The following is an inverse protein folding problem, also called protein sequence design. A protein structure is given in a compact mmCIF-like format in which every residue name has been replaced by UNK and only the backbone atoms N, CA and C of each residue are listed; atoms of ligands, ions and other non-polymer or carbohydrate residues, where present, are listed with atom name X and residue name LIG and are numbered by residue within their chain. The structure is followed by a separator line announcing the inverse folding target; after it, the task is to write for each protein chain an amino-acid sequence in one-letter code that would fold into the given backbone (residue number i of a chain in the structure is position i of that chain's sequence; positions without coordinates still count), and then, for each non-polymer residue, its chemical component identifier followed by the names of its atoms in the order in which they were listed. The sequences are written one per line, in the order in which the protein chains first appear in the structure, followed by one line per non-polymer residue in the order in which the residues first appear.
data_IF_830425942476
#
_entry.id   IF_830425942476
#
_cell.length_a   1.000
_cell.length_b   1.000
_cell.length_c   1.000
_cell.angle_alpha   90.00
_cell.angle_beta   90.00
_cell.angle_gamma   90.00
#
_symmetry.space_group_name_H-M   'P 1'
#
loop_
_entity.id
_entity.type
_entity.pdbx_description
1 polymer ?
#
# COMPACT_ATOMS: atom_id res chain seq x y z
N UNK A 1 7.59 -3.59 15.23
CA UNK A 1 7.85 -2.69 15.38
C UNK A 1 7.45 -2.93 16.97
N UNK A 2 7.07 -4.16 17.69
CA UNK A 2 7.36 -3.80 19.28
C UNK A 2 5.97 -3.14 19.98
N UNK A 3 4.70 -3.12 19.38
CA UNK A 3 3.98 -2.71 20.02
C UNK A 3 2.97 -3.46 21.43
N UNK A 4 3.89 -4.03 22.24
CA UNK A 4 4.13 -4.75 23.63
C UNK A 4 3.00 -3.64 24.52
N UNK A 5 1.72 -4.24 25.06
CA UNK A 5 0.81 -3.56 26.00
C UNK A 5 0.00 -2.08 25.33
N UNK A 6 -0.06 -2.07 23.84
CA UNK A 6 -0.49 -1.06 23.12
C UNK A 6 0.53 0.14 23.72
N UNK A 7 1.55 0.49 23.45
CA UNK A 7 2.14 1.68 24.20
C UNK A 7 2.40 2.81 23.25
N UNK A 8 2.55 1.95 21.95
CA UNK A 8 2.62 2.56 20.23
C UNK A 8 1.30 2.99 20.38
N UNK A 9 0.29 2.29 19.43
CA UNK A 9 -0.83 2.21 19.24
C UNK A 9 -1.78 1.58 19.93
N UNK A 10 -3.29 2.00 19.86
CA UNK A 10 -4.19 1.09 19.89
C UNK A 10 -4.76 0.59 18.81
N UNK A 11 -5.37 -0.87 18.81
CA UNK A 11 -6.48 -1.18 17.63
C UNK A 11 -7.93 -0.97 17.94
N UNK A 12 -8.76 -0.29 17.51
CA UNK A 12 -10.12 0.55 17.91
C UNK A 12 -10.55 0.13 16.72
N UNK A 13 -11.66 -0.56 16.57
CA UNK A 13 -12.74 -0.94 14.88
C UNK A 13 -11.81 -0.99 14.06
N UNK A 14 -10.58 -1.56 13.62
CA UNK A 14 -10.11 -1.91 12.86
C UNK A 14 -8.64 -0.78 12.39
N UNK A 15 -8.72 -0.01 13.33
CA UNK A 15 -8.02 1.52 13.26
C UNK A 15 -6.81 1.50 13.97
N UNK A 16 -5.83 1.14 13.65
CA UNK A 16 -4.28 1.92 14.46
C UNK A 16 -4.42 3.17 15.09
N UNK A 17 -4.95 3.74 16.11
CA UNK A 17 -4.54 5.12 16.74
C UNK A 17 -3.38 4.85 17.29
N UNK A 18 -2.54 6.18 17.36
CA UNK A 18 -1.41 5.92 17.54
C UNK A 18 -1.25 7.07 18.52
N UNK A 19 -0.22 6.81 19.46
CA UNK A 19 -0.25 8.06 20.54
C UNK A 19 0.95 8.83 19.91
N UNK A 20 1.07 10.35 20.18
CA UNK A 20 2.04 11.44 19.89
C UNK A 20 3.04 10.44 20.03
N UNK A 21 4.04 10.28 21.24
CA UNK A 21 5.25 9.52 21.74
C UNK A 21 5.22 8.13 20.95
N UNK A 22 4.42 7.58 20.50
CA UNK A 22 4.35 6.41 19.70
C UNK A 22 4.72 6.54 18.08
N UNK A 23 4.50 7.50 17.84
CA UNK A 23 4.51 8.05 16.32
C UNK A 23 5.77 8.85 16.78
N UNK A 24 6.50 9.53 17.23
CA UNK A 24 7.99 9.85 17.30
C UNK A 24 8.66 8.69 17.69
N UNK A 25 8.80 8.08 18.41
CA UNK A 25 9.41 6.32 18.94
C UNK A 25 9.45 5.33 17.13
N UNK A 26 8.50 5.34 16.76
CA UNK A 26 8.06 4.46 15.78
C UNK A 26 8.71 5.07 14.36
N UNK A 27 9.08 6.51 13.79
CA UNK A 27 9.86 7.32 13.54
C UNK A 27 11.08 7.78 13.69
N UNK A 28 11.64 7.26 14.75
CA UNK A 28 12.91 7.64 15.16
C UNK A 28 13.84 6.06 14.75
N UNK A 29 12.80 4.91 15.30
CA UNK A 29 13.53 3.69 14.96
C UNK A 29 13.66 3.44 13.42
N UNK A 30 12.67 4.20 12.49
CA UNK A 30 12.25 3.36 11.19
C UNK A 30 13.50 4.28 10.61
N UNK A 31 13.72 5.51 10.90
CA UNK A 31 15.30 7.01 10.42
C UNK A 31 16.12 6.17 10.68
N UNK A 32 16.54 5.48 12.27
CA UNK A 32 18.23 4.96 12.17
C UNK A 32 18.09 3.38 11.72
N UNK A 33 17.07 2.88 11.09
CA UNK A 33 17.26 1.64 10.21
C UNK A 33 17.75 1.78 9.11
N UNK A 34 18.84 0.64 8.36
CA UNK A 34 19.38 0.20 7.42
C UNK A 34 18.13 -0.04 6.55
N UNK A 35 18.56 0.27 5.20
CA UNK A 35 17.73 -0.61 3.96
C UNK A 35 17.23 -2.27 4.35
N UNK A 36 18.10 -2.52 4.41
CA UNK A 36 18.17 -4.10 4.90
C UNK A 36 16.99 -4.02 6.34
N UNK A 37 16.98 -3.46 7.39
CA UNK A 37 16.26 -3.76 8.43
C UNK A 37 14.93 -3.38 7.94
N UNK A 38 14.74 -1.72 7.02
CA UNK A 38 13.78 -1.34 6.78
C UNK A 38 13.00 -2.69 5.66
N UNK A 39 13.58 -3.38 5.06
CA UNK A 39 13.55 -4.26 4.04
C UNK A 39 12.56 -5.45 5.00
N UNK A 40 13.24 -5.93 5.63
CA UNK A 40 12.83 -7.14 6.52
C UNK A 40 11.28 -6.90 7.31
N UNK A 41 11.26 -5.37 7.93
CA UNK A 41 10.26 -4.87 8.36
C UNK A 41 8.37 -4.56 7.46
N UNK A 42 9.10 -4.52 6.06
CA UNK A 42 8.22 -4.68 5.05
C UNK A 42 7.84 -6.19 4.56
N UNK A 43 8.52 -6.88 4.90
CA UNK A 43 8.74 -8.57 4.26
C UNK A 43 7.80 -9.50 5.71
N UNK A 44 7.29 -8.79 6.81
CA UNK A 44 6.31 -9.03 7.95
C UNK A 44 5.03 -8.26 7.43
N UNK A 45 4.54 -7.35 6.54
CA UNK A 45 3.38 -6.68 6.37
C UNK A 45 2.70 -8.31 5.47
N UNK A 46 1.46 -8.28 5.84
CA UNK A 46 0.35 -9.53 5.10
C UNK A 46 -0.83 -9.08 4.87
N UNK A 47 -1.14 -9.27 3.39
CA UNK A 47 -2.29 -8.23 2.68
C UNK A 47 -3.45 -9.80 2.48
N UNK A 48 -4.99 -9.16 2.66
CA UNK A 48 -5.77 -10.45 2.26
C UNK A 48 -5.48 -10.82 0.57
N UNK A 49 -5.95 -11.73 0.35
CA UNK A 49 -6.09 -12.28 -1.29
C UNK A 49 -7.48 -12.94 -1.53
N UNK A 50 -8.50 -12.77 -2.35
CA UNK A 50 -9.13 -13.50 -2.89
C UNK A 50 -9.34 -14.28 -4.87
N UNK A 51 -8.77 -14.85 -4.64
CA UNK A 51 -8.43 -15.32 -5.98
C UNK A 51 -9.74 -15.68 -7.20
N UNK A 52 -9.60 -15.62 -8.14
CA UNK A 52 -10.67 -15.92 -9.34
C UNK A 52 -11.89 -15.82 -8.64
N UNK A 53 -12.18 -14.65 -8.58
CA UNK A 53 -13.55 -14.07 -7.75
C UNK A 53 -14.26 -13.76 -8.95
N UNK A 54 -15.76 -14.51 -8.86
CA UNK A 54 -16.66 -14.07 -9.99
C UNK A 54 -17.25 -12.23 -10.11
N UNK A 55 -17.21 -11.87 -11.07
CA UNK A 55 -18.01 -10.37 -11.05
C UNK A 55 -19.11 -10.56 -11.20
N UNK A 56 -19.97 -9.80 -10.17
CA UNK A 56 -21.46 -9.95 -10.39
C UNK A 56 -22.52 -8.49 -10.84
N UNK A 57 -21.76 -8.10 -11.83
CA UNK A 57 -22.24 -6.92 -12.90
C UNK A 57 -23.07 -7.90 -14.09
N UNK A 58 -23.82 -7.79 -14.43
CA UNK A 58 -24.90 -8.56 -15.47
C UNK A 58 -24.09 -8.44 -16.86
N UNK A 59 -24.18 -10.07 -17.61
CA UNK A 59 -23.39 -10.53 -18.58
C UNK A 59 -21.97 -10.40 -18.25
N UNK A 60 -21.32 -10.38 -17.17
CA UNK A 60 -19.83 -10.38 -17.08
C UNK A 60 -19.93 -11.75 -16.57
N UNK A 61 -18.53 -12.48 -17.66
CA UNK A 61 -18.37 -13.92 -17.44
C UNK A 61 -16.88 -14.17 -16.78
N UNK A 62 -16.19 -12.91 -16.66
CA UNK A 62 -14.83 -13.06 -16.24
C UNK A 62 -14.49 -13.21 -14.53
N UNK A 63 -13.73 -14.08 -14.37
CA UNK A 63 -13.37 -13.63 -12.76
C UNK A 63 -12.03 -12.70 -12.72
N UNK A 64 -11.80 -12.23 -11.25
CA UNK A 64 -10.35 -11.23 -10.66
C UNK A 64 -10.18 -12.14 -9.90
N UNK A 65 -8.79 -11.43 -9.53
CA UNK A 65 -8.32 -11.61 -8.22
C UNK A 65 -8.01 -10.03 -7.36
N UNK A 66 -8.70 -10.14 -5.81
CA UNK A 66 -8.51 -9.37 -5.50
C UNK A 66 -7.32 -9.32 -4.09
N UNK A 67 -6.69 -8.16 -4.50
CA UNK A 67 -5.68 -7.62 -3.12
C UNK A 67 -6.18 -6.75 -2.00
N UNK A 68 -6.61 -7.24 -0.94
CA UNK A 68 -7.33 -6.52 -0.16
C UNK A 68 -6.10 -6.16 1.08
N UNK A 69 -5.74 -5.01 0.80
CA UNK A 69 -4.50 -3.86 1.69
C UNK A 69 -5.49 -3.00 2.42
N UNK A 70 -4.23 -2.64 3.56
CA UNK A 70 -4.74 -1.19 4.43
C UNK A 70 -3.70 -0.51 4.54
N UNK A 71 -3.92 0.96 4.68
CA UNK A 71 -2.83 1.76 5.04
C UNK A 71 -3.22 2.40 6.46
N UNK A 72 -2.42 3.31 6.99
CA UNK A 72 -2.24 3.83 8.27
C UNK A 72 -3.69 4.94 8.38
N UNK A 73 -4.33 5.38 9.07
CA UNK A 73 -5.72 5.88 9.44
C UNK A 73 -5.61 7.50 9.85
N UNK A 74 -4.37 8.51 9.17
CA UNK A 74 -3.94 9.64 9.34
C UNK A 74 -5.12 10.49 9.41
N UNK A 75 -5.89 10.53 8.91
CA UNK A 75 -7.07 11.34 9.23
C UNK A 75 -7.87 11.32 10.11
N UNK A 76 -7.60 9.89 10.87
CA UNK A 76 -8.34 9.67 12.14
C UNK A 76 -7.76 10.04 13.35
N UNK A 77 -6.26 10.90 13.44
CA UNK A 77 -5.72 11.56 14.61
C UNK A 77 -5.96 12.50 14.60
N UNK A 78 -5.91 12.82 15.50
CA UNK A 78 -5.30 13.93 16.29
C UNK A 78 -3.81 15.21 16.05
N UNK A 79 -2.82 14.27 15.58
CA UNK A 79 -1.74 13.96 15.28
C UNK A 79 -1.55 14.89 13.86
N UNK A 80 -0.24 15.38 13.62
CA UNK A 80 0.00 16.26 12.35
C UNK A 80 0.32 14.98 11.56
N UNK A 81 -0.08 14.69 10.15
CA UNK A 81 0.16 13.94 9.36
C UNK A 81 1.76 13.84 9.06
N UNK A 82 2.80 14.90 9.09
CA UNK A 82 4.19 14.83 9.29
C UNK A 82 4.54 13.52 10.30
N UNK A 83 3.93 13.55 11.67
CA UNK A 83 4.17 12.09 12.59
C UNK A 83 4.46 10.66 11.83
N UNK A 84 3.23 10.96 10.97
CA UNK A 84 2.80 9.55 9.90
C UNK A 84 3.72 8.68 9.32
N UNK A 85 4.60 9.79 8.65
CA UNK A 85 5.38 9.94 7.59
C UNK A 85 6.04 8.38 6.99
N UNK A 86 6.68 8.37 8.29
CA UNK A 86 7.50 7.10 8.19
C UNK A 86 6.82 5.75 8.06
N UNK A 87 5.96 5.72 9.09
CA UNK A 87 5.47 4.42 9.44
C UNK A 87 3.86 4.20 8.32
N UNK A 88 3.84 5.48 7.60
CA UNK A 88 2.77 5.26 6.57
C UNK A 88 3.47 4.99 5.65
N UNK A 89 4.17 5.52 4.69
CA UNK A 89 5.61 4.67 3.75
C UNK A 89 5.83 3.57 3.69
N UNK A 90 6.16 3.29 5.05
CA UNK A 90 6.73 1.72 5.32
C UNK A 90 5.52 1.17 4.88
N UNK A 91 4.29 1.04 5.40
CA UNK A 91 3.18 0.49 5.49
C UNK A 91 2.24 0.37 3.53
N UNK A 92 2.57 1.78 3.18
CA UNK A 92 2.24 2.02 1.48
C UNK A 92 3.02 0.75 0.45
N UNK A 93 4.58 0.85 0.65
CA UNK A 93 5.19 0.48 0.13
C UNK A 93 5.09 -1.17 0.05
N UNK A 94 5.18 -1.71 1.57
CA UNK A 94 5.42 -3.19 1.80
C UNK A 94 3.49 -3.91 0.76
N UNK A 95 3.13 -3.05 1.07
CA UNK A 95 1.21 -3.36 1.22
C UNK A 95 1.34 -2.93 -1.22
N UNK A 96 1.89 -2.14 -1.51
CA UNK A 96 2.16 -2.28 -2.73
C UNK A 96 3.08 -3.25 -3.81
N UNK A 97 4.59 -3.28 -2.96
CA UNK A 97 5.15 -4.81 -3.30
C UNK A 97 4.34 -6.09 -3.05
N UNK A 98 3.18 -6.11 -2.27
CA UNK A 98 2.71 -7.74 -1.83
C UNK A 98 1.75 -7.41 -3.20
N UNK A 99 1.05 -6.51 -3.46
CA UNK A 99 -0.04 -6.38 -4.67
C UNK A 99 1.01 -6.48 -6.14
N UNK A 100 1.89 -6.30 -5.95
CA UNK A 100 2.82 -6.61 -7.38
C UNK A 100 2.92 -8.25 -7.11
N UNK A 101 3.51 -8.42 -6.01
CA UNK A 101 3.93 -10.30 -6.36
C UNK A 101 2.62 -10.97 -6.36
N UNK A 102 1.43 -10.74 -5.86
CA UNK A 102 0.19 -11.45 -5.97
C UNK A 102 -0.06 -11.62 -7.75
N UNK A 103 0.15 -10.09 -8.51
CA UNK A 103 -0.05 -9.96 -10.02
C UNK A 103 0.46 -10.81 -10.83
N UNK A 104 2.02 -10.79 -10.14
CA UNK A 104 3.29 -11.81 -10.36
C UNK A 104 2.62 -12.89 -11.00
N UNK A 105 2.27 -13.85 -9.49
CA UNK A 105 1.69 -15.33 -9.36
C UNK A 105 0.23 -15.13 -10.10
N UNK A 106 -0.54 -14.62 -10.18
CA UNK A 106 -1.63 -14.42 -10.89
C UNK A 106 -1.40 -14.69 -12.52
N UNK A 107 0.20 -13.88 -13.40
CA UNK A 107 -0.05 -14.22 -14.13
C UNK A 107 0.63 -15.32 -14.74
N UNK A 108 1.45 -15.87 -13.88
CA UNK A 108 2.10 -16.93 -13.92
C UNK A 108 1.66 -18.07 -13.88
N UNK A 109 0.44 -18.18 -13.30
CA UNK A 109 -0.99 -19.24 -13.18
C UNK A 109 -1.34 -18.90 -14.66
N UNK A 110 -2.17 -17.76 -14.58
CA UNK A 110 -3.16 -17.57 -15.43
C UNK A 110 -3.07 -17.02 -16.86
N UNK A 111 -2.16 -16.87 -16.92
CA UNK A 111 -1.34 -16.03 -18.62
C UNK A 111 -1.62 -14.66 -18.30
N UNK A 112 -2.35 -13.77 -17.19
CA UNK A 112 -2.66 -12.71 -17.21
C UNK A 112 -2.01 -11.86 -16.26
N UNK A 113 -1.21 -10.56 -17.39
CA UNK A 113 -0.35 -9.75 -16.17
C UNK A 113 -0.76 -8.35 -16.16
N UNK A 114 -2.14 -8.25 -16.58
CA UNK A 114 -3.21 -6.87 -15.85
C UNK A 114 -3.42 -6.76 -14.61
N UNK A 115 -2.64 -5.58 -14.04
CA UNK A 115 -2.55 -5.49 -12.63
C UNK A 115 -3.21 -3.90 -12.57
N UNK A 116 -4.17 -3.86 -11.64
CA UNK A 116 -5.34 -2.57 -11.50
C UNK A 116 -4.70 -1.92 -9.93
N UNK A 117 -4.23 -0.86 -10.01
CA UNK A 117 -3.73 -0.62 -8.36
C UNK A 117 -4.72 0.84 -8.15
N UNK A 118 -4.93 0.73 -7.04
CA UNK A 118 -5.50 2.20 -6.52
C UNK A 118 -4.94 3.08 -5.78
N UNK A 119 -5.12 4.20 -5.15
CA UNK A 119 -4.08 5.08 -4.29
C UNK A 119 -4.71 5.04 -2.76
N UNK A 120 -3.98 3.82 -2.27
CA UNK A 120 -4.43 3.20 -1.25
C UNK A 120 -4.28 4.39 -0.11
N UNK A 121 -5.41 4.45 0.58
CA UNK A 121 -5.24 5.44 1.62
C UNK A 121 -5.83 6.56 1.40
N UNK A 122 -5.28 6.93 0.21
CA UNK A 122 -5.65 8.50 -0.09
C UNK A 122 -6.92 8.85 -0.13
N UNK A 123 -8.14 8.32 0.36
CA UNK A 123 -9.33 8.85 0.79
C UNK A 123 -9.21 9.17 2.19
N UNK A 124 -10.41 8.45 2.30
CA UNK A 124 -10.87 8.47 3.98
C UNK A 124 -10.05 8.44 5.50
N UNK A 125 -8.33 7.48 4.51
CA UNK A 125 -7.89 6.99 5.62
C UNK A 125 -6.50 8.52 5.35
N UNK A 126 -6.50 9.91 4.71
CA UNK A 126 -5.65 10.63 4.39
C UNK A 126 -4.23 10.33 4.73
N UNK A 127 -3.55 9.43 3.41
CA UNK A 127 -1.93 9.42 3.69
C UNK A 127 -1.65 10.47 2.26
N UNK A 128 -0.95 11.14 2.46
CA UNK A 128 -0.14 11.85 1.73
C UNK A 128 0.25 11.31 -0.03
N UNK A 129 -0.32 12.24 -0.91
CA UNK A 129 -0.15 12.03 -2.24
C UNK A 129 0.86 11.40 -2.54
N UNK A 130 2.48 12.07 -2.20
CA UNK A 130 4.07 11.48 -2.35
C UNK A 130 4.50 10.28 -1.58
N UNK A 131 3.58 10.09 -0.74
CA UNK A 131 4.17 8.36 0.00
C UNK A 131 3.37 7.04 -0.76
N UNK A 132 2.18 7.81 -1.04
CA UNK A 132 1.57 6.81 -2.24
C UNK A 132 1.99 6.56 -3.27
N UNK A 133 2.20 7.60 -3.94
CA UNK A 133 3.25 7.74 -5.63
C UNK A 133 4.68 6.78 -5.17
N UNK A 134 5.15 7.71 -3.83
CA UNK A 134 6.76 6.55 -3.48
C UNK A 134 6.77 5.23 -3.22
N UNK A 135 5.66 4.85 -2.86
CA UNK A 135 5.11 3.62 -2.71
C UNK A 135 5.03 2.74 -3.80
N UNK A 136 4.14 3.24 -4.77
CA UNK A 136 4.22 2.55 -5.75
C UNK A 136 5.29 2.41 -6.86
N UNK A 137 6.42 3.55 -6.97
CA UNK A 137 7.35 3.92 -7.70
C UNK A 137 8.41 2.83 -7.40
N UNK A 138 8.49 2.92 -5.66
CA UNK A 138 9.65 1.73 -5.08
C UNK A 138 9.23 0.30 -5.89
N UNK A 139 7.97 0.06 -5.73
CA UNK A 139 7.76 -1.84 -6.08
C UNK A 139 7.41 -1.83 -7.42
N UNK A 140 7.06 -0.80 -8.40
CA UNK A 140 7.35 -0.78 -9.73
C UNK A 140 8.99 -1.05 -10.07
N UNK A 141 9.63 -0.33 -9.53
CA UNK A 141 11.22 -0.37 -9.75
C UNK A 141 11.96 -1.84 -9.47
N UNK A 142 11.16 -1.97 -8.31
CA UNK A 142 11.92 -3.92 -7.97
C UNK A 142 11.21 -5.03 -8.95
N UNK A 143 10.02 -4.82 -9.68
CA UNK A 143 10.11 -5.55 -10.31
C UNK A 143 9.67 -5.67 -12.17
N UNK A 144 10.56 -4.09 -12.29
CA UNK A 144 10.05 -3.39 -14.06
C UNK A 144 10.91 -4.46 -14.75
N UNK A 145 11.52 -5.57 -14.57
CA UNK A 145 11.72 -6.40 -16.00
C UNK A 145 10.76 -7.51 -15.89
N UNK A 146 9.42 -7.70 -15.14
CA UNK A 146 8.42 -8.17 -15.31
C UNK A 146 7.90 -7.66 -16.25
N UNK A 147 6.69 -8.64 -17.08
CA UNK A 147 5.72 -7.89 -18.04
C UNK A 147 4.67 -7.89 -17.65
N UNK A 148 4.49 -6.56 -16.73
CA UNK A 148 2.90 -6.36 -16.06
C UNK A 148 2.36 -5.11 -16.97
N UNK A 149 0.92 -5.84 -17.47
CA UNK A 149 0.62 -4.70 -17.80
C UNK A 149 0.02 -3.24 -16.54
N UNK A 150 0.25 -2.34 -16.11
CA UNK A 150 -0.40 -1.85 -14.93
C UNK A 150 -1.07 -0.92 -15.11
N UNK A 151 -2.30 -0.62 -14.81
CA UNK A 151 -3.23 0.29 -14.91
C UNK A 151 -3.10 1.11 -13.56
N UNK A 152 -3.54 2.65 -13.40
CA UNK A 152 -3.91 3.47 -11.93
C UNK A 152 -5.21 4.08 -12.23
N UNK A 153 -6.16 3.37 -11.23
CA UNK A 153 -7.45 3.83 -11.69
C UNK A 153 -8.01 4.85 -10.23
N UNK A 154 -8.33 6.03 -11.05
CA UNK A 154 -8.71 7.19 -10.51
C UNK A 154 -10.08 7.06 -10.74
N UNK A 155 -10.83 7.71 -9.42
CA UNK A 155 -12.28 8.26 -9.73
C UNK A 155 -12.69 9.61 -10.51
N UNK A 156 -13.46 9.47 -11.57
CA UNK A 156 -13.36 10.40 -12.77
C UNK A 156 -12.63 10.58 -13.90
N UNK A 157 -11.17 11.38 -13.49
CA UNK A 157 -10.18 11.41 -14.22
C UNK A 157 -8.95 11.04 -13.71
N UNK A 158 -7.92 10.92 -14.83
CA UNK A 158 -6.82 10.47 -14.01
C UNK A 158 -6.10 11.93 -13.55
N UNK A 159 -5.81 12.00 -12.03
CA UNK A 159 -5.07 12.57 -11.50
C UNK A 159 -3.73 13.41 -11.81
N UNK A 160 -3.26 14.60 -11.88
CA UNK A 160 -2.19 15.05 -12.29
C UNK A 160 -0.81 14.06 -12.06
N UNK A 161 -0.82 13.91 -10.70
CA UNK A 161 0.27 13.63 -10.12
C UNK A 161 0.44 11.79 -10.77
N UNK A 162 -0.51 11.30 -11.10
CA UNK A 162 -0.96 10.27 -11.91
C UNK A 162 -0.36 9.70 -13.21
N UNK A 163 -1.14 11.02 -13.83
CA UNK A 163 -0.33 10.90 -15.42
C UNK A 163 1.28 11.64 -15.41
N UNK A 164 2.05 12.06 -14.14
CA UNK A 164 3.17 12.66 -13.96
C UNK A 164 4.03 10.66 -13.63
N UNK A 165 3.56 10.51 -13.13
CA UNK A 165 4.49 9.20 -12.67
C UNK A 165 4.33 7.88 -13.84
N UNK A 166 2.87 7.76 -14.77
CA UNK A 166 2.59 6.96 -15.96
C UNK A 166 3.67 7.35 -17.03
N UNK A 167 3.84 8.92 -17.56
CA UNK A 167 4.84 9.46 -18.15
C UNK A 167 6.33 8.86 -18.14
N UNK A 168 6.69 8.50 -17.02
CA UNK A 168 8.08 8.02 -16.11
C UNK A 168 8.78 6.80 -16.86
N UNK A 169 7.79 5.79 -17.33
CA UNK A 169 7.28 4.35 -17.97
C UNK A 169 6.99 4.43 -19.08
#
# INVERSE_FOLDING_TARGET
MGNSKSRLWEMRNGYALASHSGLVEISNRLRASSENELDQLRQLLRIGIQWSTQVTLNDSKHTVSQAYCSALPVSYSRHSSSLWTEFARLVLEASYEATICVAILNSMKNRNNRLFLTLLGGGAFGNETDWIIGGIQRALNLYKHIDLDVAIVSYGSSKQYVQQLVNQY
#
